data_IF_258451678495
#
_entry.id   IF_258451678495
#
_cell.length_a   1.000
_cell.length_b   1.000
_cell.length_c   1.000
_cell.angle_alpha   90.00
_cell.angle_beta   90.00
_cell.angle_gamma   90.00
#
_symmetry.space_group_name_H-M   'P 1'
#
loop_
_entity.id
_entity.type
_entity.pdbx_description
1 polymer ?
#
# COMPACT_ATOMS: atom_id res chain seq x y z
N UNK A 1 -10.43 -14.90 -4.96
CA UNK A 1 -9.32 -13.67 -4.24
C UNK A 1 -10.43 -12.69 -3.72
N UNK A 2 -9.59 -11.99 -3.18
CA UNK A 2 -9.61 -11.42 -2.32
C UNK A 2 -11.50 -10.44 -2.68
N UNK A 3 -12.60 -10.04 -1.71
CA UNK A 3 -14.08 -9.23 -2.12
C UNK A 3 -13.45 -8.23 -2.01
N UNK A 4 -12.53 -7.56 -2.33
CA UNK A 4 -12.53 -6.18 -2.12
C UNK A 4 -11.26 -5.12 -2.72
N UNK A 5 -10.94 -4.17 -3.03
CA UNK A 5 -9.90 -3.52 -3.40
C UNK A 5 -8.44 -3.24 -2.09
N UNK A 6 -7.34 -3.64 -2.28
CA UNK A 6 -6.68 -3.32 -1.64
C UNK A 6 -6.75 -1.36 -0.49
N UNK A 7 -6.60 -1.48 0.35
CA UNK A 7 -6.38 -0.12 0.91
C UNK A 7 -4.90 0.00 1.37
N UNK A 8 -4.61 1.50 0.84
CA UNK A 8 -3.59 1.82 0.91
C UNK A 8 -3.33 2.99 2.02
N UNK A 9 -3.09 3.08 3.33
CA UNK A 9 -2.42 4.55 3.86
C UNK A 9 -1.56 4.63 4.31
N UNK A 10 -1.24 6.44 4.03
CA UNK A 10 0.20 6.69 5.12
C UNK A 10 -0.23 7.66 5.70
N UNK A 11 1.09 7.31 6.82
CA UNK A 11 1.23 8.94 7.62
C UNK A 11 0.58 10.30 7.73
N UNK A 12 0.87 10.60 6.26
CA UNK A 12 0.71 12.01 5.80
C UNK A 12 0.13 11.97 4.68
N UNK A 13 -0.52 12.92 4.44
CA UNK A 13 -0.75 13.29 2.78
C UNK A 13 0.00 13.75 1.78
N UNK A 14 1.11 14.41 2.61
CA UNK A 14 2.47 14.96 1.64
C UNK A 14 3.77 14.94 2.40
N UNK A 15 4.67 15.02 1.67
CA UNK A 15 6.34 14.00 2.06
C UNK A 15 7.15 15.45 1.32
N UNK A 16 8.12 15.81 2.01
CA UNK A 16 9.23 16.61 1.59
C UNK A 16 10.82 16.17 1.03
N UNK A 17 11.38 16.19 0.34
CA UNK A 17 12.52 15.54 -0.03
C UNK A 17 13.25 15.14 1.52
N UNK A 18 13.79 13.76 1.29
CA UNK A 18 14.60 13.63 2.55
C UNK A 18 13.60 13.12 3.56
N UNK A 19 12.05 13.35 3.59
CA UNK A 19 11.35 12.69 4.25
C UNK A 19 11.22 10.80 3.99
N UNK A 20 11.16 10.34 5.46
CA UNK A 20 10.78 8.78 5.15
C UNK A 20 9.16 8.55 5.34
N UNK A 21 8.79 8.04 3.70
CA UNK A 21 7.59 7.67 3.48
C UNK A 21 7.29 5.99 4.42
N UNK A 22 6.23 6.57 5.55
CA UNK A 22 5.85 4.95 6.06
C UNK A 22 4.07 4.98 5.51
N UNK A 23 4.28 3.76 4.61
CA UNK A 23 2.77 3.02 4.09
C UNK A 23 2.39 1.69 4.68
N UNK A 24 1.41 1.96 4.86
CA UNK A 24 1.15 0.31 4.94
C UNK A 24 -0.04 -0.21 3.70
N UNK A 25 -0.53 -1.19 3.38
CA UNK A 25 -0.88 -1.58 2.52
C UNK A 25 -1.94 -3.07 2.90
N UNK A 26 -2.90 -3.18 3.12
CA UNK A 26 -4.11 -4.04 3.40
C UNK A 26 -4.93 -4.56 2.15
N UNK A 27 -5.26 -5.86 2.49
CA UNK A 27 -5.77 -6.59 1.94
C UNK A 27 -6.93 -7.49 2.52
N UNK A 28 -8.10 -7.25 2.22
CA UNK A 28 -9.27 -7.84 2.87
C UNK A 28 -9.07 -9.80 2.86
N UNK A 29 -8.96 -10.42 3.88
CA UNK A 29 -8.55 -11.83 3.97
C UNK A 29 -9.47 -12.58 2.98
N UNK A 30 -8.49 -13.50 2.44
CA UNK A 30 -9.07 -14.01 1.03
C UNK A 30 -8.56 -15.87 1.35
N UNK A 31 -9.74 -16.62 0.91
CA UNK A 31 -9.54 -18.26 0.75
C UNK A 31 -9.24 -18.51 -0.75
N UNK A 32 -8.76 -18.43 -1.56
CA UNK A 32 -7.44 -19.12 -0.76
C UNK A 32 -6.61 -18.07 -0.47
N UNK A 33 -5.41 -18.11 0.54
CA UNK A 33 -4.62 -16.73 0.42
C UNK A 33 -4.00 -16.59 -0.86
N UNK A 34 -3.82 -15.39 -1.24
CA UNK A 34 -3.14 -14.39 -2.19
C UNK A 34 -1.88 -14.04 -1.58
N UNK A 35 -0.74 -13.65 -3.09
CA UNK A 35 0.12 -12.67 -2.90
C UNK A 35 -0.26 -11.67 -3.34
N UNK A 36 0.30 -10.96 -2.48
CA UNK A 36 0.11 -9.52 -2.37
C UNK A 36 1.09 -8.31 -2.47
N UNK A 37 1.59 -7.77 -3.45
CA UNK A 37 3.04 -6.86 -3.42
C UNK A 37 2.54 -5.43 -3.63
N UNK A 38 3.51 -4.39 -2.47
CA UNK A 38 3.50 -3.10 -2.62
C UNK A 38 4.84 -2.54 -3.86
N UNK A 39 4.03 -1.55 -4.88
CA UNK A 39 5.21 -1.40 -5.32
C UNK A 39 5.53 0.46 -5.15
N UNK A 40 6.03 0.61 -4.98
CA UNK A 40 6.32 2.60 -5.24
C UNK A 40 6.90 3.02 -6.32
N UNK A 41 6.00 3.41 -7.19
CA UNK A 41 6.66 4.34 -7.89
C UNK A 41 7.35 5.92 -7.75
N UNK A 42 8.14 6.00 -8.18
CA UNK A 42 8.71 7.43 -8.07
C UNK A 42 8.11 8.10 -9.47
N UNK A 43 7.55 9.17 -9.85
CA UNK A 43 7.67 10.13 -11.18
C UNK A 43 8.35 11.13 -10.82
N UNK A 44 9.38 10.96 -11.86
CA UNK A 44 10.20 12.30 -11.99
C UNK A 44 9.75 13.54 -12.11
#
# INVERSE_FOLDING_TARGET
>A
LPKGKPNITTERSRYDLGDILKANCSVPASRPPVEFVFKLSSVK
#
